data_IF_246105187986
#
_entry.id   IF_246105187986
#
_cell.length_a   1.000
_cell.length_b   1.000
_cell.length_c   1.000
_cell.angle_alpha   90.00
_cell.angle_beta   90.00
_cell.angle_gamma   90.00
#
_symmetry.space_group_name_H-M   'P 1'
#
loop_
_entity.id
_entity.type
_entity.pdbx_description
1 polymer ?
#
# COMPACT_ATOMS: atom_id res chain seq x y z
N UNK A 1 9.54 -21.98 20.85
CA UNK A 1 8.67 -23.06 19.97
C UNK A 1 9.24 -24.20 20.02
N UNK A 2 8.56 -25.13 20.60
CA UNK A 2 8.62 -27.32 20.53
C UNK A 2 9.43 -27.21 19.27
N UNK A 3 10.44 -28.25 19.69
CA UNK A 3 11.28 -28.49 18.52
C UNK A 3 12.14 -27.76 17.20
N UNK A 4 11.88 -26.10 17.95
CA UNK A 4 12.79 -25.00 17.19
C UNK A 4 14.51 -25.27 17.26
N UNK A 5 15.52 -24.91 16.91
CA UNK A 5 16.83 -24.74 17.10
C UNK A 5 17.05 -24.18 18.45
N UNK A 6 16.43 -23.92 19.50
CA UNK A 6 16.74 -23.17 20.81
C UNK A 6 16.19 -24.58 21.41
N UNK A 7 15.07 -25.21 21.59
CA UNK A 7 14.34 -26.09 22.22
C UNK A 7 15.55 -26.94 22.85
N UNK A 8 15.40 -28.04 23.91
CA UNK A 8 16.06 -28.80 24.49
C UNK A 8 15.54 -30.92 22.92
N UNK A 9 14.35 -30.67 22.83
CA UNK A 9 14.25 -31.72 21.41
C UNK A 9 15.30 -31.57 20.45
N UNK A 10 15.77 -30.12 20.26
CA UNK A 10 16.51 -30.09 19.06
C UNK A 10 16.98 -31.13 18.85
N UNK A 11 16.92 -31.62 17.47
CA UNK A 11 17.91 -33.11 16.62
C UNK A 11 18.09 -33.83 17.59
N UNK A 12 17.31 -34.63 18.54
CA UNK A 12 17.21 -35.52 19.39
C UNK A 12 16.72 -36.87 18.65
N UNK A 13 16.94 -37.80 18.62
CA UNK A 13 16.32 -39.14 18.42
C UNK A 13 15.59 -40.05 19.45
N UNK A 14 14.72 -40.62 18.63
CA UNK A 14 13.88 -41.05 19.40
C UNK A 14 13.98 -41.96 20.74
N UNK A 15 15.29 -42.43 21.34
CA UNK A 15 15.87 -43.02 22.57
C UNK A 15 15.75 -42.11 23.42
N UNK A 16 16.29 -40.88 23.02
CA UNK A 16 16.73 -39.26 23.60
C UNK A 16 14.93 -38.89 24.47
N UNK A 17 14.57 -38.78 23.42
CA UNK A 17 12.72 -38.20 23.46
C UNK A 17 12.48 -39.23 24.20
N UNK A 18 12.20 -40.31 24.14
CA UNK A 18 11.81 -41.34 25.22
C UNK A 18 12.43 -41.07 26.77
N UNK A 19 13.82 -40.71 27.04
CA UNK A 19 14.50 -40.06 28.17
C UNK A 19 13.50 -39.26 28.62
N UNK A 20 13.05 -38.32 27.76
CA UNK A 20 12.90 -36.75 27.68
C UNK A 20 11.17 -36.75 28.16
N UNK A 21 10.49 -38.07 27.91
CA UNK A 21 9.00 -37.82 27.63
C UNK A 21 8.39 -37.54 26.81
N UNK A 22 8.70 -37.43 25.96
CA UNK A 22 8.17 -36.56 24.94
C UNK A 22 7.90 -37.06 23.39
N UNK A 23 6.79 -37.46 22.76
CA UNK A 23 6.29 -38.44 21.92
C UNK A 23 7.14 -37.85 20.52
N UNK A 24 8.08 -38.78 19.98
CA UNK A 24 8.55 -38.73 18.30
C UNK A 24 8.24 -38.15 17.61
N UNK A 25 6.63 -38.82 17.40
CA UNK A 25 5.43 -38.20 16.34
C UNK A 25 4.90 -37.00 16.82
N UNK A 26 4.84 -36.17 17.75
CA UNK A 26 4.35 -34.95 17.71
C UNK A 26 5.20 -34.00 16.75
N UNK A 27 4.23 -33.18 15.59
CA UNK A 27 4.90 -32.45 14.92
C UNK A 27 5.88 -31.22 15.68
N UNK A 28 5.37 -30.75 16.79
CA UNK A 28 5.52 -29.92 17.89
C UNK A 28 5.20 -28.46 16.93
N UNK A 29 6.02 -27.33 16.98
CA UNK A 29 5.74 -26.17 16.23
C UNK A 29 4.53 -25.21 17.06
N UNK A 30 4.56 -25.58 18.25
CA UNK A 30 3.63 -24.74 19.29
C UNK A 30 4.59 -24.27 20.71
N UNK A 31 3.74 -23.86 20.91
CA UNK A 31 4.22 -23.26 22.61
C UNK A 31 3.58 -23.34 23.67
N UNK A 32 4.32 -23.72 24.54
CA UNK A 32 3.40 -24.06 25.76
C UNK A 32 3.47 -22.82 26.93
N UNK A 33 2.70 -22.41 27.07
CA UNK A 33 2.56 -20.73 28.41
C UNK A 33 1.53 -21.07 28.94
N UNK A 34 2.35 -21.23 30.46
CA UNK A 34 1.66 -21.46 31.58
C UNK A 34 0.84 -23.07 31.42
N UNK A 35 1.60 -23.68 31.05
CA UNK A 35 0.42 -25.66 31.02
C UNK A 35 -0.37 -25.96 29.91
N UNK A 36 -0.55 -24.68 28.64
CA UNK A 36 -1.26 -24.71 28.31
C UNK A 36 -0.49 -24.69 26.43
N UNK A 37 -0.90 -25.55 25.50
CA UNK A 37 -0.28 -25.89 24.83
C UNK A 37 -0.88 -24.26 23.59
N UNK A 38 0.00 -23.92 22.70
CA UNK A 38 -0.81 -22.96 21.79
C UNK A 38 -0.10 -22.50 20.73
N UNK A 39 -0.78 -22.79 19.42
CA UNK A 39 -0.66 -22.85 18.25
C UNK A 39 -0.15 -21.03 17.89
N UNK A 40 0.48 -20.10 17.06
CA UNK A 40 0.47 -19.07 16.22
C UNK A 40 -0.13 -19.64 14.86
N UNK A 41 -1.38 -19.21 14.50
CA UNK A 41 -1.92 -19.48 13.09
C UNK A 41 -1.35 -18.61 12.67
N UNK A 42 -1.22 -19.07 11.39
CA UNK A 42 -0.61 -18.75 10.29
C UNK A 42 -2.05 -17.04 9.37
N UNK A 43 -1.28 -16.32 9.52
CA UNK A 43 -2.49 -15.00 8.81
C UNK A 43 -2.03 -14.94 7.30
N UNK A 44 -2.95 -15.17 6.44
CA UNK A 44 -3.19 -14.30 5.03
C UNK A 44 -2.77 -12.92 5.20
N UNK A 45 -2.09 -12.23 4.74
CA UNK A 45 -2.26 -10.27 4.55
C UNK A 45 -1.95 -9.99 2.92
N UNK A 46 -2.77 -9.46 2.40
CA UNK A 46 -3.05 -8.45 1.39
C UNK A 46 -1.22 -8.20 0.90
N UNK A 47 -0.78 -8.17 -0.12
CA UNK A 47 0.32 -7.77 0.13
C UNK A 47 0.75 -6.03 -0.38
N UNK A 48 1.85 -5.88 0.73
CA UNK A 48 2.15 -4.73 1.33
C UNK A 48 3.27 -3.86 -0.01
N UNK A 49 3.51 -2.81 -0.29
CA UNK A 49 4.07 -2.03 -1.00
C UNK A 49 3.48 -2.35 -2.40
N UNK A 50 2.77 -2.96 -2.83
CA UNK A 50 2.34 -3.33 -4.40
C UNK A 50 1.42 -2.42 -4.45
N UNK A 51 1.44 -2.02 -5.88
CA UNK A 51 0.21 -1.79 -6.57
C UNK A 51 -0.71 -2.51 -6.65
N UNK A 52 -2.15 -2.13 -6.77
CA UNK A 52 -3.17 -2.99 -6.73
C UNK A 52 -4.57 -2.31 -7.86
N UNK A 53 -4.80 -3.06 -9.19
CA UNK A 53 -5.65 -2.20 -9.44
C UNK A 53 -6.84 -3.22 -8.99
N UNK A 54 -8.08 -2.79 -8.71
CA UNK A 54 -9.49 -3.11 -8.47
C UNK A 54 -10.85 -1.90 -9.32
N UNK A 55 -11.32 -2.79 -9.20
CA UNK A 55 -12.52 -2.02 -10.12
C UNK A 55 -13.89 -1.42 -8.43
N UNK A 56 -13.95 -0.19 -8.47
CA UNK A 56 -14.62 0.03 -6.74
C UNK A 56 -16.30 -0.12 -6.78
N UNK A 57 -16.90 -0.26 -6.62
CA UNK A 57 -18.66 -0.93 -6.18
C UNK A 57 -19.07 -0.07 -7.14
N UNK A 58 -18.79 1.16 -7.87
CA UNK A 58 -19.50 2.06 -8.91
C UNK A 58 -18.71 1.68 -10.41
N UNK A 59 -18.40 0.32 -10.71
CA UNK A 59 -17.19 0.37 -11.83
C UNK A 59 -16.41 0.86 -12.21
N UNK A 60 -15.87 1.55 -11.70
CA UNK A 60 -14.88 2.39 -11.82
C UNK A 60 -13.02 1.90 -11.41
N UNK A 61 -12.04 1.76 -12.44
CA UNK A 61 -10.92 1.70 -12.13
C UNK A 61 -10.30 2.65 -10.98
N UNK A 62 -9.98 1.73 -9.99
CA UNK A 62 -8.90 2.14 -9.10
C UNK A 62 -7.13 1.72 -8.95
N UNK A 63 -6.10 2.33 -8.58
CA UNK A 63 -5.03 1.62 -7.91
C UNK A 63 -4.77 2.25 -6.80
N UNK A 64 -4.58 1.36 -6.07
CA UNK A 64 -4.68 1.67 -4.58
C UNK A 64 -3.17 1.05 -4.21
N UNK A 65 -2.13 1.91 -3.52
CA UNK A 65 -1.19 0.77 -2.32
C UNK A 65 -0.90 1.11 -1.50
N UNK A 66 -0.83 -0.17 -0.34
CA UNK A 66 -0.97 0.20 0.86
C UNK A 66 0.75 -0.30 1.39
N UNK A 67 0.73 1.41 1.60
CA UNK A 67 2.55 1.59 1.57
C UNK A 67 2.54 1.59 3.49
N UNK A 68 3.49 0.55 3.67
CA UNK A 68 3.68 0.22 5.16
C UNK A 68 5.00 -0.43 5.29
N UNK A 69 5.71 1.04 6.58
CA UNK A 69 6.91 1.38 6.63
C UNK A 69 6.99 0.64 8.15
N UNK A 70 8.49 0.48 8.78
CA UNK A 70 8.53 0.06 10.05
C UNK A 70 7.45 1.30 11.15
N UNK A 71 6.89 2.25 10.89
CA UNK A 71 6.51 3.45 11.98
C UNK A 71 5.07 3.90 11.68
N UNK A 72 4.52 3.52 9.60
CA UNK A 72 3.77 3.88 9.07
C UNK A 72 2.76 3.15 8.63
N UNK A 73 2.04 2.99 8.36
CA UNK A 73 0.56 2.47 7.31
C UNK A 73 -0.40 3.18 6.68
N UNK A 74 -0.21 3.35 5.63
CA UNK A 74 -0.97 4.60 4.83
C UNK A 74 -1.12 3.67 3.67
N UNK A 75 -2.47 3.94 3.31
CA UNK A 75 -3.45 3.77 1.79
C UNK A 75 -3.16 5.04 1.22
N UNK A 76 -2.56 4.86 -0.23
CA UNK A 76 -2.77 6.25 -1.73
C UNK A 76 -3.50 5.14 -2.58
N UNK A 77 -4.86 6.30 -3.22
CA UNK A 77 -5.58 5.50 -4.05
C UNK A 77 -5.17 6.35 -5.30
N UNK A 78 -5.53 6.05 -6.07
CA UNK A 78 -5.98 7.19 -7.50
C UNK A 78 -6.93 6.12 -8.45
N UNK A 79 -8.03 7.15 -8.55
CA UNK A 79 -8.90 7.15 -8.90
C UNK A 79 -9.66 7.42 -10.35
N UNK A 80 -10.04 7.36 -11.23
CA UNK A 80 -11.09 7.94 -12.25
C UNK A 80 -12.83 8.43 -11.50
N UNK A 81 -12.61 9.51 -12.10
CA UNK A 81 -14.37 10.37 -11.83
C UNK A 81 -14.43 11.21 -12.96
N UNK A 82 -15.46 11.16 -13.64
CA UNK A 82 -15.84 11.93 -15.25
C UNK A 82 -15.05 12.18 -15.84
N UNK A 83 -13.89 11.47 -16.29
CA UNK A 83 -13.10 11.95 -17.19
C UNK A 83 -11.53 11.85 -16.40
N UNK A 84 -11.67 12.52 -15.09
CA UNK A 84 -10.49 13.33 -14.11
C UNK A 84 -10.04 12.23 -13.10
N UNK A 85 -8.92 12.25 -12.99
CA UNK A 85 -8.32 11.50 -11.95
C UNK A 85 -7.67 12.16 -10.81
N UNK A 86 -8.26 11.68 -9.88
CA UNK A 86 -7.87 11.68 -7.97
C UNK A 86 -7.12 11.24 -7.29
N UNK A 87 -6.13 11.84 -6.66
CA UNK A 87 -5.85 11.23 -5.55
C UNK A 87 -6.65 11.16 -4.53
N UNK A 88 -6.76 10.04 -3.74
CA UNK A 88 -6.93 10.02 -2.08
C UNK A 88 -5.62 9.43 -1.54
N UNK A 89 -5.92 10.17 -0.25
CA UNK A 89 -4.66 9.68 0.78
C UNK A 89 -5.34 9.88 2.23
N UNK A 90 -5.16 8.76 3.15
CA UNK A 90 -5.96 8.58 4.52
C UNK A 90 -5.33 9.98 5.36
N UNK A 91 -4.64 10.94 4.85
CA UNK A 91 -4.21 11.94 6.16
C UNK A 91 -4.49 13.32 4.79
N UNK A 92 -5.21 13.41 4.19
CA UNK A 92 -5.94 14.13 3.19
C UNK A 92 -7.53 14.45 3.58
N UNK A 93 -7.60 15.60 3.69
CA UNK A 93 -9.30 16.06 4.27
C UNK A 93 -10.00 15.62 2.57
N UNK A 94 -9.58 16.01 1.69
CA UNK A 94 -10.48 16.29 0.67
C UNK A 94 -9.07 15.29 -0.85
N UNK A 95 -10.26 14.90 -1.45
CA UNK A 95 -8.94 13.90 -2.97
C UNK A 95 -8.56 14.98 -3.95
N UNK A 96 -7.63 15.28 -4.37
CA UNK A 96 -6.59 15.88 -5.09
C UNK A 96 -6.56 15.78 -6.05
N UNK A 97 -7.12 16.38 -7.18
CA UNK A 97 -6.64 16.03 -8.53
C UNK A 97 -5.27 15.75 -8.75
N UNK A 98 -5.01 15.14 -9.38
CA UNK A 98 -3.48 14.39 -9.68
C UNK A 98 -2.20 15.30 -10.85
N UNK A 99 -3.03 16.30 -11.39
CA UNK A 99 -2.21 16.87 -12.26
C UNK A 99 -2.05 18.53 -11.47
N UNK A 100 -2.53 18.82 -10.36
CA UNK A 100 -1.99 19.30 -8.96
C UNK A 100 -0.71 18.77 -8.28
N UNK A 101 -0.67 17.32 -7.84
CA UNK A 101 -0.23 16.83 -7.57
C UNK A 101 1.51 16.91 -8.02
N UNK A 102 0.83 15.88 -9.05
CA UNK A 102 2.65 16.84 -9.66
C UNK A 102 3.11 17.88 -10.37
N UNK A 103 2.68 18.97 -10.42
CA UNK A 103 2.86 20.51 -9.86
C UNK A 103 3.35 20.52 -8.55
N UNK A 104 2.61 19.67 -7.17
CA UNK A 104 3.36 20.24 -6.00
C UNK A 104 5.01 19.46 -5.73
N UNK A 105 5.25 17.76 -6.72
CA UNK A 105 6.50 17.80 -6.83
C UNK A 105 7.51 18.40 -7.24
N UNK A 106 6.95 19.64 -8.05
CA UNK A 106 7.97 20.27 -8.89
C UNK A 106 8.04 20.28 -10.60
N UNK A 107 7.12 19.36 -10.49
CA UNK A 107 6.92 18.66 -12.12
C UNK A 107 6.01 20.11 -12.69
N UNK A 108 6.10 21.32 -13.26
CA UNK A 108 5.34 22.68 -13.37
C UNK A 108 5.15 22.35 -14.74
N UNK A 109 6.19 21.93 -15.97
CA UNK A 109 5.47 21.73 -17.14
C UNK A 109 4.35 20.84 -17.55
N UNK A 110 3.29 20.92 -18.30
CA UNK A 110 2.20 20.35 -18.57
C UNK A 110 2.73 19.29 -19.38
N UNK A 111 3.85 19.25 -20.32
CA UNK A 111 3.97 18.23 -21.56
C UNK A 111 4.83 17.84 -20.47
N UNK A 112 5.66 18.07 -19.54
CA UNK A 112 6.60 16.91 -18.71
C UNK A 112 5.62 15.91 -18.10
N UNK A 113 4.54 16.36 -17.93
CA UNK A 113 3.45 15.71 -16.80
C UNK A 113 3.14 14.59 -18.13
N UNK A 114 2.62 14.99 -19.01
CA UNK A 114 1.94 14.12 -19.58
C UNK A 114 3.12 13.22 -20.66
N UNK A 115 4.22 13.42 -20.71
CA UNK A 115 5.44 12.47 -21.03
C UNK A 115 5.47 11.38 -19.84
N UNK A 116 5.46 11.95 -19.00
CA UNK A 116 5.35 11.34 -17.44
C UNK A 116 4.74 10.02 -17.92
N UNK A 117 3.13 10.43 -17.81
CA UNK A 117 1.94 9.96 -18.18
C UNK A 117 1.98 8.55 -18.80
N UNK A 118 2.13 9.02 -20.62
CA UNK A 118 2.18 8.22 -21.43
C UNK A 118 1.84 8.67 -22.79
N UNK A 119 2.87 9.20 -24.24
CA UNK A 119 2.68 9.44 -25.13
C UNK A 119 1.65 9.38 -26.36
N UNK A 120 1.21 7.99 -25.86
CA UNK A 120 -0.31 7.55 -26.85
C UNK A 120 -1.30 8.81 -26.83
N UNK A 121 -1.82 8.92 -28.00
CA UNK A 121 -2.97 9.80 -28.17
C UNK A 121 -4.08 9.45 -27.40
N UNK A 122 -4.59 8.12 -27.27
CA UNK A 122 -5.50 7.05 -26.51
C UNK A 122 -5.13 7.64 -24.57
N UNK A 123 -3.99 7.39 -24.28
CA UNK A 123 -3.85 7.83 -22.95
C UNK A 123 -3.68 9.86 -22.56
N UNK A 124 -3.23 10.33 -23.48
CA UNK A 124 -2.96 11.76 -23.45
C UNK A 124 -4.60 12.55 -23.79
N UNK A 125 -5.92 11.89 -24.31
CA UNK A 125 -6.81 12.18 -24.37
C UNK A 125 -7.77 11.90 -22.89
N UNK A 126 -7.80 10.88 -22.47
CA UNK A 126 -7.63 10.66 -21.19
C UNK A 126 -7.56 11.50 -20.01
N UNK A 127 -5.72 11.82 -19.83
CA UNK A 127 -5.03 12.69 -19.32
C UNK A 127 -5.86 14.23 -19.74
N UNK A 128 -6.09 14.71 -20.76
CA UNK A 128 -6.49 15.95 -20.57
C UNK A 128 -7.33 16.38 -20.14
N UNK A 129 -8.62 15.97 -19.86
CA UNK A 129 -9.58 16.75 -18.56
C UNK A 129 -8.88 17.09 -17.65
N UNK A 130 -7.63 16.63 -16.90
CA UNK A 130 -7.08 16.66 -15.32
C UNK A 130 -6.07 17.79 -15.30
N UNK A 131 -5.63 17.60 -16.44
CA UNK A 131 -4.10 19.09 -16.87
C UNK A 131 -5.44 20.44 -17.18
N UNK A 132 -6.61 20.33 -17.92
CA UNK A 132 -7.56 21.33 -17.86
C UNK A 132 -8.05 21.91 -16.75
N UNK A 133 -8.62 21.07 -15.83
CA UNK A 133 -9.29 21.47 -14.20
C UNK A 133 -7.90 21.73 -13.21
N UNK A 134 -6.62 21.78 -13.81
CA UNK A 134 -5.59 22.04 -12.86
C UNK A 134 -5.17 23.86 -13.68
N UNK A 135 -5.70 24.01 -15.09
CA UNK A 135 -5.76 25.23 -15.50
C UNK A 135 -6.63 26.04 -14.75
N UNK A 136 -8.08 25.80 -15.15
CA UNK A 136 -9.52 26.24 -14.52
C UNK A 136 -9.71 26.74 -12.78
N UNK A 137 -8.71 26.01 -12.03
CA UNK A 137 -8.07 26.39 -10.83
C UNK A 137 -6.76 27.65 -10.77
N UNK A 138 -6.67 27.67 -12.05
CA UNK A 138 -4.79 28.79 -12.13
C UNK A 138 -3.89 28.27 -11.11
N UNK A 139 -3.42 26.97 -11.00
CA UNK A 139 -2.62 26.65 -10.37
C UNK A 139 -1.26 26.02 -11.60
N UNK A 140 -0.24 26.78 -11.58
CA UNK A 140 0.78 26.56 -12.29
C UNK A 140 2.00 26.62 -12.10
N UNK A 141 2.38 26.98 -10.68
CA UNK A 141 3.42 26.77 -10.17
C UNK A 141 3.05 25.78 -8.49
N UNK A 142 4.54 25.71 -8.02
CA UNK A 142 4.67 24.66 -7.02
C UNK A 142 4.56 25.45 -5.46
N UNK A 143 4.42 27.10 -5.64
CA UNK A 143 4.02 27.99 -5.28
C UNK A 143 3.06 28.08 -4.39
N UNK A 144 2.04 28.32 -5.61
CA UNK A 144 0.68 28.32 -5.73
C UNK A 144 0.12 27.54 -4.73
N UNK A 145 0.70 25.65 -4.87
CA UNK A 145 0.24 24.33 -4.75
C UNK A 145 0.20 24.65 -3.46
N UNK A 146 1.44 25.20 -2.46
CA UNK A 146 1.96 25.36 -1.67
C UNK A 146 0.52 25.80 -0.58
N UNK A 147 0.10 27.23 -1.23
CA UNK A 147 -0.61 28.43 -0.33
C UNK A 147 -2.04 27.50 -0.25
N UNK A 148 -2.63 26.59 -1.47
CA UNK A 148 -3.54 25.75 -1.16
C UNK A 148 -3.09 24.35 0.12
N UNK A 149 -2.36 24.08 0.26
CA UNK A 149 -2.28 23.15 1.37
C UNK A 149 -2.56 23.64 2.82
N UNK A 150 -2.42 25.27 3.12
CA UNK A 150 -3.40 25.02 4.09
C UNK A 150 -4.84 25.10 4.12
N UNK A 151 -5.69 24.53 3.23
CA UNK A 151 -6.72 24.53 3.12
C UNK A 151 -7.21 22.99 2.98
N UNK A 152 -6.43 21.75 2.49
CA UNK A 152 -6.26 20.64 2.37
C UNK A 152 -5.86 19.39 3.75
N UNK A 153 -5.27 20.31 4.65
CA UNK A 153 -4.45 19.59 5.61
C UNK A 153 -5.28 19.72 7.16
#
# INVERSE_FOLDING_TARGET
MLRSCKCVLYQKNEAEMAKMRECPLDPGGYFITRGTERVILIQEQISKNRMLIEKDSKDRFQCTVTSTTQQTKTKTGVYESKGRYFLAHNSLTDDIPIAIIFKAYGIQSDQEIAELVGFEDYILNCFSASIEECHRLGIFTQIQVRILQEYFV
#
